data_IF_593793601121
#
_entry.id   IF_593793601121
#
_cell.length_a   1.000
_cell.length_b   1.000
_cell.length_c   1.000
_cell.angle_alpha   90.00
_cell.angle_beta   90.00
_cell.angle_gamma   90.00
#
_symmetry.space_group_name_H-M   'P 1'
#
loop_
_entity.id
_entity.type
_entity.pdbx_description
1 polymer ?
#
# COMPACT_ATOMS: atom_id res chain seq x y z
N UNK A 1 31.89 21.75 -34.54
CA UNK A 1 30.50 21.27 -33.26
C UNK A 1 29.29 22.38 -34.00
N UNK A 2 28.28 22.19 -34.80
CA UNK A 2 27.33 21.73 -34.84
C UNK A 2 26.20 22.17 -33.55
N UNK A 3 25.65 23.65 -34.21
CA UNK A 3 24.41 24.71 -33.91
C UNK A 3 23.06 23.60 -33.54
N UNK A 4 23.19 22.48 -34.47
CA UNK A 4 22.34 20.92 -34.68
C UNK A 4 22.14 20.06 -32.79
N UNK A 5 23.64 20.11 -32.44
CA UNK A 5 23.70 19.25 -30.94
C UNK A 5 23.39 20.53 -29.65
N UNK A 6 23.63 21.93 -29.91
CA UNK A 6 23.03 23.14 -28.82
C UNK A 6 21.82 22.79 -29.27
N UNK A 7 20.67 23.03 -29.98
CA UNK A 7 19.16 22.72 -30.18
C UNK A 7 18.56 21.65 -29.15
N UNK A 8 19.65 20.36 -29.85
CA UNK A 8 19.30 19.03 -29.12
C UNK A 8 18.64 19.13 -27.91
N UNK A 9 20.05 19.58 -27.36
CA UNK A 9 20.28 19.90 -26.00
C UNK A 9 19.57 20.48 -25.10
N UNK A 10 18.92 21.95 -25.69
CA UNK A 10 17.78 22.84 -25.22
C UNK A 10 16.84 22.22 -24.90
N UNK A 11 16.24 21.42 -26.37
CA UNK A 11 14.86 20.95 -25.98
C UNK A 11 14.52 20.02 -25.51
N UNK A 12 15.47 19.07 -25.05
CA UNK A 12 15.61 17.78 -23.97
C UNK A 12 15.07 18.36 -23.16
N UNK A 13 16.11 19.15 -22.05
CA UNK A 13 16.37 19.98 -20.96
C UNK A 13 15.09 20.71 -21.02
N UNK A 14 14.08 21.59 -21.50
CA UNK A 14 12.88 21.90 -21.63
C UNK A 14 11.94 21.09 -21.43
N UNK A 15 11.74 19.86 -22.29
CA UNK A 15 10.78 18.37 -22.06
C UNK A 15 11.32 17.83 -20.29
N UNK A 16 12.25 17.74 -19.71
CA UNK A 16 12.45 17.42 -18.86
C UNK A 16 11.73 18.28 -17.97
N UNK A 17 12.35 19.94 -18.07
CA UNK A 17 11.52 20.66 -17.07
C UNK A 17 9.86 20.57 -16.84
N UNK A 18 9.62 20.69 -18.09
CA UNK A 18 7.94 21.10 -18.31
C UNK A 18 7.21 19.41 -17.97
N UNK A 19 8.19 17.95 -17.86
CA UNK A 19 7.69 16.72 -17.94
C UNK A 19 7.31 16.13 -16.17
N UNK A 20 7.95 17.00 -15.68
CA UNK A 20 8.55 16.90 -14.24
C UNK A 20 7.43 17.06 -12.82
N UNK A 21 5.98 17.81 -13.76
CA UNK A 21 4.95 18.41 -13.29
C UNK A 21 3.74 17.13 -13.51
N UNK A 22 4.17 16.09 -13.82
CA UNK A 22 2.80 15.55 -14.20
C UNK A 22 2.31 14.35 -13.34
N UNK A 23 3.12 14.55 -11.84
CA UNK A 23 2.81 13.28 -11.09
C UNK A 23 2.62 14.17 -9.85
N UNK A 24 1.86 15.00 -9.77
CA UNK A 24 1.63 16.28 -8.55
C UNK A 24 -0.12 15.68 -8.95
N UNK A 25 -0.17 14.52 -8.73
CA UNK A 25 -1.87 14.26 -8.30
C UNK A 25 -1.44 13.91 -6.70
N UNK A 26 -2.75 14.87 -6.32
CA UNK A 26 -2.72 15.16 -4.77
C UNK A 26 -2.99 13.62 -4.09
N UNK A 27 -2.26 12.82 -3.43
CA UNK A 27 -2.77 11.34 -2.25
C UNK A 27 -4.21 11.73 -2.58
N UNK A 28 -4.76 10.37 -3.09
CA UNK A 28 -5.98 10.73 -2.86
C UNK A 28 -5.97 10.36 -0.99
N UNK A 29 -5.89 11.14 0.01
CA UNK A 29 -6.57 10.98 1.37
C UNK A 29 -8.13 10.15 1.41
N UNK A 30 -7.86 9.46 2.08
CA UNK A 30 -8.98 9.16 2.67
C UNK A 30 -9.20 10.03 3.68
N UNK A 31 -10.35 11.12 3.18
CA UNK A 31 -10.79 12.26 3.59
C UNK A 31 -11.71 11.67 5.19
N UNK A 32 -11.00 11.60 6.32
CA UNK A 32 -11.88 11.58 7.90
C UNK A 32 -12.69 12.70 8.09
N UNK A 33 -12.84 13.84 6.60
CA UNK A 33 -13.84 14.57 6.19
C UNK A 33 -15.46 13.20 6.20
N UNK A 34 -16.00 13.95 7.60
CA UNK A 34 -17.54 13.54 8.53
C UNK A 34 -18.55 13.45 7.32
N UNK A 35 -18.08 13.57 6.14
CA UNK A 35 -18.76 13.49 4.98
C UNK A 35 -19.26 12.40 4.55
N UNK A 36 -18.70 10.91 5.12
CA UNK A 36 -18.91 9.53 4.52
C UNK A 36 -20.56 9.17 4.59
N UNK A 37 -20.86 8.58 3.58
CA UNK A 37 -22.53 8.34 3.39
C UNK A 37 -22.61 7.16 4.10
N UNK A 38 -21.75 6.38 4.30
CA UNK A 38 -21.24 5.10 5.55
C UNK A 38 -21.28 5.56 6.33
N UNK A 39 -21.52 6.82 7.28
CA UNK A 39 -21.59 6.81 8.31
C UNK A 39 -22.62 6.18 9.41
N UNK A 40 -23.85 5.47 9.38
CA UNK A 40 -24.82 4.88 10.12
C UNK A 40 -24.37 3.59 9.93
N UNK A 41 -23.74 3.11 9.17
CA UNK A 41 -22.88 1.13 9.19
C UNK A 41 -21.61 1.55 10.62
N UNK A 42 -22.57 1.22 11.43
CA UNK A 42 -21.17 0.63 12.71
C UNK A 42 -21.56 -0.95 12.70
N UNK A 43 -19.68 -0.63 12.84
CA UNK A 43 -19.50 -2.68 12.94
C UNK A 43 -19.75 -2.59 14.67
N UNK A 44 -20.23 -3.86 15.09
CA UNK A 44 -20.39 -4.32 16.68
C UNK A 44 -19.03 -5.19 16.91
N UNK A 45 -18.08 -4.47 15.43
CA UNK A 45 -16.70 -5.26 15.65
C UNK A 45 -15.87 -5.47 16.94
N UNK A 46 -15.42 -6.25 17.76
CA UNK A 46 -14.50 -5.76 18.35
C UNK A 46 -13.48 -5.02 17.66
N UNK A 47 -13.46 -3.98 18.66
CA UNK A 47 -11.97 -2.99 17.98
C UNK A 47 -10.90 -3.55 17.95
N UNK A 48 -10.44 -4.10 16.52
CA UNK A 48 -9.19 -4.33 16.02
C UNK A 48 -7.84 -3.87 17.28
N UNK A 49 -6.89 -5.02 17.69
CA UNK A 49 -5.96 -4.19 18.29
C UNK A 49 -4.90 -3.28 17.41
N UNK A 50 -4.61 -1.85 18.19
CA UNK A 50 -4.19 -1.24 17.21
C UNK A 50 -2.83 -1.38 16.82
N UNK A 51 -2.46 -1.12 15.14
CA UNK A 51 -1.58 -1.06 14.05
C UNK A 51 -0.13 -1.18 14.96
N UNK A 52 0.69 -2.39 14.99
CA UNK A 52 1.76 -2.65 15.48
C UNK A 52 1.74 -2.94 17.18
N UNK A 53 0.40 -3.07 17.36
CA UNK A 53 0.80 -3.63 19.08
C UNK A 53 0.79 -5.14 19.35
N UNK A 54 1.74 -5.21 20.26
CA UNK A 54 2.06 -6.58 21.05
C UNK A 54 1.15 -7.35 20.76
N UNK A 55 -0.53 -7.25 21.54
CA UNK A 55 -1.29 -8.30 20.90
C UNK A 55 -1.51 -8.69 19.64
N UNK A 56 -1.69 -7.83 18.83
CA UNK A 56 -2.16 -8.05 17.29
C UNK A 56 -0.70 -8.87 16.73
N UNK A 57 0.24 -8.55 17.19
CA UNK A 57 1.93 -9.24 16.51
C UNK A 57 1.67 -10.74 17.39
N UNK A 58 1.41 -10.81 18.89
CA UNK A 58 1.14 -12.22 18.85
C UNK A 58 0.57 -13.13 18.50
N UNK A 59 -0.89 -12.50 18.12
CA UNK A 59 -1.72 -13.33 17.28
C UNK A 59 -1.96 -13.37 15.88
N UNK A 60 -0.95 -12.60 15.05
CA UNK A 60 -0.41 -12.93 13.70
C UNK A 60 0.37 -14.02 13.70
N UNK A 61 1.03 -14.17 14.68
CA UNK A 61 2.28 -14.63 15.05
C UNK A 61 1.72 -16.72 15.51
N UNK A 62 0.77 -16.66 15.96
CA UNK A 62 0.33 -17.61 16.54
C UNK A 62 -0.40 -18.02 15.01
N UNK A 63 -1.45 -17.52 14.36
CA UNK A 63 -1.80 -18.01 13.29
C UNK A 63 -0.92 -18.55 12.47
N UNK A 64 0.16 -18.08 12.14
CA UNK A 64 1.38 -18.75 11.06
C UNK A 64 1.30 -19.37 11.81
N UNK A 65 1.63 -20.16 12.99
CA UNK A 65 2.43 -20.99 13.56
C UNK A 65 1.50 -22.22 13.61
N UNK A 66 -0.42 -21.78 13.54
CA UNK A 66 -1.27 -23.21 13.53
C UNK A 66 -1.32 -23.18 11.95
N UNK A 67 -1.23 -21.89 10.80
CA UNK A 67 -0.88 -22.60 9.39
C UNK A 67 -0.38 -24.00 9.62
N UNK A 68 1.10 -23.42 9.55
CA UNK A 68 2.03 -24.39 9.22
C UNK A 68 1.61 -26.04 10.04
N UNK A 69 1.07 -25.91 11.08
CA UNK A 69 0.74 -26.64 12.11
C UNK A 69 -0.64 -27.89 11.10
N UNK A 70 -1.36 -27.06 10.20
CA UNK A 70 -2.32 -27.16 9.78
C UNK A 70 -2.59 -28.33 8.94
N UNK A 71 -2.74 -29.37 8.76
CA UNK A 71 -2.65 -30.03 7.21
C UNK A 71 -4.15 -29.79 6.68
N UNK A 72 -4.03 -29.49 5.13
CA UNK A 72 -4.65 -29.00 4.25
C UNK A 72 -4.97 -30.44 3.56
N UNK A 73 -6.05 -30.36 3.18
CA UNK A 73 -6.87 -31.40 2.46
C UNK A 73 -5.85 -31.53 0.75
N UNK A 74 -5.51 -32.32 0.50
CA UNK A 74 -4.77 -33.00 -0.72
C UNK A 74 -2.91 -32.25 -0.78
N UNK A 75 -2.74 -31.98 0.81
CA UNK A 75 -1.20 -31.82 0.84
C UNK A 75 -0.76 -32.62 1.65
N UNK A 76 0.56 -32.83 1.43
CA UNK A 76 1.12 -33.85 2.22
C UNK A 76 1.36 -33.88 3.99
N UNK A 77 1.25 -34.34 4.73
CA UNK A 77 1.15 -34.15 6.50
C UNK A 77 2.61 -33.17 6.96
N UNK A 78 1.85 -31.98 7.55
CA UNK A 78 2.95 -31.01 7.87
C UNK A 78 4.48 -32.07 8.91
N UNK A 79 5.75 -31.61 8.30
CA UNK A 79 6.42 -32.48 9.02
C UNK A 79 6.96 -31.48 10.58
N UNK A 80 6.21 -32.47 11.68
CA UNK A 80 6.03 -31.95 12.89
C UNK A 80 7.80 -32.00 13.48
#
# INVERSE_FOLDING_TARGET
>A
MTRRHVIARTLIAAALALGLFVDQAAPASADDTDLSPFRTLSCSCHEAAPAGSPALMDEIHRGMQEGHAAWLAGLPAPAG
#
